data_IF_595903876254
#
_entry.id   IF_595903876254
#
_cell.length_a   1.000
_cell.length_b   1.000
_cell.length_c   1.000
_cell.angle_alpha   90.00
_cell.angle_beta   90.00
_cell.angle_gamma   90.00
#
_symmetry.space_group_name_H-M   'P 1'
#
loop_
_entity.id
_entity.type
_entity.pdbx_description
1 polymer ?
#
# COMPACT_ATOMS: atom_id res chain seq x y z
N UNK A 1 0.97 5.76 -17.90
CA UNK A 1 2.25 5.84 -17.21
C UNK A 1 2.13 6.23 -15.62
N UNK A 2 2.37 5.04 -14.92
CA UNK A 2 2.44 5.22 -13.36
C UNK A 2 2.98 3.67 -12.85
N UNK A 3 4.03 3.91 -12.80
CA UNK A 3 5.18 2.46 -12.37
C UNK A 3 5.97 3.55 -11.31
N UNK A 4 5.82 2.77 -10.17
CA UNK A 4 6.94 2.79 -9.54
C UNK A 4 7.32 4.49 -8.76
N UNK A 5 6.80 4.25 -7.69
CA UNK A 5 6.65 5.27 -6.66
C UNK A 5 8.09 4.71 -5.23
N UNK A 6 8.02 3.41 -5.93
CA UNK A 6 8.58 2.75 -4.55
C UNK A 6 9.75 1.62 -4.91
N UNK A 7 9.86 1.21 -6.14
CA UNK A 7 10.98 0.38 -6.84
C UNK A 7 12.24 0.18 -5.79
N UNK A 8 13.18 1.23 -5.48
CA UNK A 8 14.02 1.44 -5.03
C UNK A 8 13.72 1.68 -3.51
N UNK A 9 12.82 1.94 -2.51
CA UNK A 9 12.82 1.75 -1.58
C UNK A 9 11.91 0.90 -0.91
N UNK A 10 11.56 -0.20 -1.96
CA UNK A 10 9.94 -1.37 -1.40
C UNK A 10 10.36 -2.00 0.05
N UNK A 11 11.16 -2.34 0.15
CA UNK A 11 11.42 -2.99 1.25
C UNK A 11 11.80 -1.97 2.26
N UNK A 12 11.97 -0.76 2.68
CA UNK A 12 11.67 0.48 3.85
C UNK A 12 9.96 0.56 3.81
N UNK A 13 9.26 0.80 2.57
CA UNK A 13 7.99 1.04 2.58
C UNK A 13 6.74 -0.17 2.72
N UNK A 14 7.29 -1.60 2.44
CA UNK A 14 6.80 -2.65 2.89
C UNK A 14 6.43 -2.55 4.59
N UNK A 15 7.63 -2.54 5.78
CA UNK A 15 7.90 -2.17 6.90
C UNK A 15 6.66 -1.31 7.24
N UNK A 16 6.51 0.20 6.83
CA UNK A 16 5.85 1.11 6.82
C UNK A 16 4.32 0.86 6.83
N UNK A 17 4.13 0.17 5.81
CA UNK A 17 2.77 -0.41 5.31
C UNK A 17 2.34 -1.90 6.48
N UNK A 18 3.57 -2.65 6.66
CA UNK A 18 3.11 -3.46 7.79
C UNK A 18 2.59 -2.98 9.33
N UNK A 19 3.22 -1.40 9.64
CA UNK A 19 3.03 -1.21 10.66
C UNK A 19 1.85 0.04 10.55
N UNK A 20 1.52 0.98 9.44
CA UNK A 20 0.50 2.00 9.01
C UNK A 20 -1.14 0.71 8.83
N UNK A 21 -0.66 -0.46 8.27
CA UNK A 21 -2.15 -1.24 8.32
C UNK A 21 -1.90 -3.23 8.68
N UNK A 22 -1.65 -3.20 9.74
CA UNK A 22 -1.10 -4.11 10.77
C UNK A 22 -2.38 -5.62 10.36
N UNK A 23 -3.35 -5.27 9.83
CA UNK A 23 -4.34 -6.55 8.89
C UNK A 23 -3.38 -6.79 7.67
N UNK A 24 -2.14 -6.06 7.22
CA UNK A 24 -1.81 -6.82 5.79
C UNK A 24 -0.73 -7.40 6.27
N UNK A 25 -0.82 -8.63 5.25
CA UNK A 25 0.01 -9.80 6.03
C UNK A 25 1.28 -9.91 5.19
N UNK A 26 2.58 -10.22 5.34
CA UNK A 26 3.83 -10.20 4.51
C UNK A 26 3.19 -10.82 3.25
N UNK A 27 2.56 -11.28 3.24
CA UNK A 27 2.05 -12.19 1.49
C UNK A 27 1.42 -10.92 0.89
N UNK A 28 0.37 -10.66 1.43
CA UNK A 28 -0.48 -9.45 1.17
C UNK A 28 0.68 -8.09 0.38
N UNK A 29 1.39 -8.02 0.84
CA UNK A 29 2.82 -6.98 0.76
C UNK A 29 3.35 -7.77 -0.13
N UNK A 30 3.78 -8.70 -0.60
CA UNK A 30 4.82 -9.51 -1.70
C UNK A 30 3.97 -9.39 -2.63
N UNK A 31 2.57 -9.68 -2.89
CA UNK A 31 1.56 -9.30 -3.79
C UNK A 31 1.73 -8.28 -4.60
N UNK A 32 1.97 -7.12 -3.57
CA UNK A 32 1.87 -5.35 -3.67
C UNK A 32 2.75 -5.15 -4.33
N UNK A 33 3.92 -5.81 -4.26
CA UNK A 33 5.46 -5.18 -5.24
C UNK A 33 5.09 -4.16 -5.86
N UNK A 34 5.08 -2.60 -4.74
CA UNK A 34 5.48 -1.26 -5.01
C UNK A 34 3.74 -0.86 -6.25
N UNK A 35 3.23 -1.64 -6.19
CA UNK A 35 1.99 -1.62 -7.07
C UNK A 35 0.88 -0.82 -6.49
N UNK A 36 0.19 0.23 -6.63
CA UNK A 36 -0.45 1.10 -6.16
C UNK A 36 -2.11 0.35 -6.05
N UNK A 37 -2.47 -0.02 -7.75
CA UNK A 37 -3.53 -1.02 -7.79
C UNK A 37 -3.79 -2.22 -6.71
N UNK A 38 -2.71 -2.83 -6.43
CA UNK A 38 -2.36 -4.05 -5.39
C UNK A 38 -2.57 -3.67 -4.46
N UNK A 39 -2.35 -2.57 -3.73
CA UNK A 39 -2.35 -2.13 -2.35
C UNK A 39 -3.86 -1.55 -2.08
N UNK A 40 -4.51 -1.18 -3.67
CA UNK A 40 -6.06 -1.02 -3.03
C UNK A 40 -6.88 -1.91 -2.89
N UNK A 41 -6.64 -3.31 -3.90
CA UNK A 41 -7.37 -4.03 -3.95
C UNK A 41 -7.13 -4.83 -2.32
N UNK A 42 -5.86 -4.78 -1.88
CA UNK A 42 -5.75 -5.20 -0.31
C UNK A 42 -6.37 -4.76 0.40
N UNK A 43 -6.24 -3.18 1.15
CA UNK A 43 -6.87 -2.08 1.60
C UNK A 43 -8.01 -2.48 1.12
N UNK A 44 -9.05 -2.84 0.21
CA UNK A 44 -10.80 -2.77 -0.14
C UNK A 44 -10.49 -4.30 0.44
N UNK A 45 -10.27 -5.43 -0.01
CA UNK A 45 -10.48 -6.63 0.81
C UNK A 45 -10.19 -6.69 2.23
N UNK A 46 -9.15 -6.44 3.34
CA UNK A 46 -8.88 -6.50 4.40
C UNK A 46 -10.00 -5.52 5.61
N UNK A 47 -9.94 -4.28 5.13
CA UNK A 47 -10.34 -3.30 5.37
C UNK A 47 -12.01 -2.92 4.94
N UNK A 48 -12.27 -2.71 3.98
CA UNK A 48 -13.38 -2.07 3.54
C UNK A 48 -13.49 -1.01 3.04
N UNK A 49 -12.22 -0.44 2.77
CA UNK A 49 -12.32 1.04 2.12
C UNK A 49 -12.62 1.28 1.08
N UNK A 50 -13.15 2.48 1.60
CA UNK A 50 -13.44 3.12 -0.13
C UNK A 50 -12.78 3.88 -1.03
N UNK A 51 -12.70 4.43 -2.13
CA UNK A 51 -12.04 4.43 -3.09
C UNK A 51 -10.78 5.92 -2.36
N UNK A 52 -11.88 7.09 -1.78
CA UNK A 52 -11.14 8.31 -1.37
C UNK A 52 -10.92 7.84 -0.38
N UNK A 53 -10.79 6.96 0.76
CA UNK A 53 -10.12 6.83 2.04
C UNK A 53 -9.01 5.77 1.65
N UNK A 54 -8.53 5.18 0.43
CA UNK A 54 -7.71 4.27 0.14
C UNK A 54 -6.54 5.52 -0.52
N UNK A 55 -7.14 6.30 -2.02
CA UNK A 55 -6.03 7.51 -1.81
C UNK A 55 -5.93 8.11 -1.01
N UNK A 56 -6.67 8.81 0.01
CA UNK A 56 -6.03 9.84 0.75
C UNK A 56 -4.99 8.68 1.67
N UNK A 57 -5.33 7.72 2.27
CA UNK A 57 -3.89 7.48 3.06
C UNK A 57 -3.20 6.96 2.32
N UNK A 58 -2.90 6.83 0.94
CA UNK A 58 -1.63 6.56 -0.15
C UNK A 58 -0.82 7.84 -0.07
N UNK A 59 -1.81 8.68 -0.28
CA UNK A 59 -1.32 10.20 -0.56
C UNK A 59 -0.68 10.71 0.62
N UNK A 60 -1.31 10.53 2.17
CA UNK A 60 -0.58 10.64 3.37
C UNK A 60 0.73 10.00 3.17
N UNK A 61 1.00 8.62 3.12
CA UNK A 61 1.94 7.71 2.97
C UNK A 61 3.17 7.90 2.21
N UNK A 62 2.73 8.97 0.92
CA UNK A 62 3.66 8.83 0.00
C UNK A 62 4.12 10.68 0.00
N UNK A 63 3.72 11.41 1.27
CA UNK A 63 3.86 12.92 1.35
C UNK A 63 5.18 13.14 2.56
N UNK A 64 5.75 12.20 2.81
CA UNK A 64 6.67 12.03 3.62
C UNK A 64 8.04 11.72 2.94
#
# INVERSE_FOLDING_TARGET
MNKDIFEGKWEEVKGQLKQKWGKLTDDDLLEIEGNNQEIYGKLRQHYGYTKEEIERQLRMFTKH
#
